data_IF_021969527181
#
_entry.id   IF_021969527181
#
_cell.length_a   1.000
_cell.length_b   1.000
_cell.length_c   1.000
_cell.angle_alpha   90.00
_cell.angle_beta   90.00
_cell.angle_gamma   90.00
#
_symmetry.space_group_name_H-M   'P 1'
#
loop_
_entity.id
_entity.type
_entity.pdbx_description
1 polymer ?
#
# COMPACT_ATOMS: atom_id res chain seq x y z
N UNK A 1 15.24 -14.08 -13.12
CA UNK A 1 14.25 -13.24 -12.76
C UNK A 1 12.58 -13.20 -12.75
N UNK A 2 12.06 -13.33 -11.90
CA UNK A 2 10.64 -13.60 -11.61
C UNK A 2 10.07 -12.66 -12.45
N UNK A 3 9.75 -12.54 -13.36
CA UNK A 3 8.48 -11.81 -14.31
C UNK A 3 7.28 -11.32 -13.61
N UNK A 4 6.69 -12.21 -12.77
CA UNK A 4 5.30 -12.77 -12.33
C UNK A 4 5.47 -12.55 -10.69
N UNK A 5 4.49 -11.98 -10.41
CA UNK A 5 4.40 -12.10 -8.94
C UNK A 5 3.45 -13.16 -8.49
N UNK A 6 3.78 -13.77 -7.26
CA UNK A 6 3.05 -15.15 -6.55
C UNK A 6 1.70 -14.48 -5.59
N UNK A 7 1.16 -14.35 -6.66
CA UNK A 7 -0.66 -13.37 -6.12
C UNK A 7 -1.25 -14.83 -5.31
N UNK A 8 -0.68 -15.72 -5.15
CA UNK A 8 -1.40 -17.02 -4.14
C UNK A 8 -0.59 -16.34 -2.73
N UNK A 9 -0.02 -15.82 -2.81
CA UNK A 9 0.44 -15.38 -1.60
C UNK A 9 -0.44 -14.24 -0.49
N UNK A 10 -1.58 -14.07 -1.47
CA UNK A 10 -1.96 -12.71 -0.88
C UNK A 10 -3.43 -13.31 -1.23
N UNK A 11 -4.69 -12.90 -0.57
CA UNK A 11 -6.28 -13.13 -0.50
C UNK A 11 -6.19 -12.05 -1.62
N UNK A 12 -7.81 -12.77 -2.21
CA UNK A 12 -8.17 -11.58 -3.87
C UNK A 12 -8.63 -10.74 -3.40
N UNK A 13 -9.06 -10.35 -1.97
CA UNK A 13 -9.51 -9.31 -1.65
C UNK A 13 -8.15 -7.83 -1.53
N UNK A 14 -7.01 -7.92 -1.14
CA UNK A 14 -5.63 -7.55 -0.99
C UNK A 14 -5.15 -7.30 -2.01
N UNK A 15 -5.63 -8.14 -3.01
CA UNK A 15 -4.86 -8.31 -4.78
C UNK A 15 -5.36 -6.68 -5.35
N UNK A 16 -6.80 -7.17 -4.98
CA UNK A 16 -7.93 -5.94 -5.68
C UNK A 16 -7.52 -4.72 -4.89
N UNK A 17 -7.42 -4.47 -3.63
CA UNK A 17 -7.31 -2.79 -2.82
C UNK A 17 -6.14 -2.64 -3.59
N UNK A 18 -4.53 -4.00 -3.61
CA UNK A 18 -3.76 -3.17 -3.74
C UNK A 18 -3.49 -2.61 -5.59
N UNK A 19 -4.19 -3.41 -6.37
CA UNK A 19 -4.16 -3.25 -7.71
C UNK A 19 -5.08 -1.55 -7.74
N UNK A 20 -6.02 -1.62 -6.90
CA UNK A 20 -6.77 0.21 -7.32
C UNK A 20 -6.01 0.93 -6.49
N UNK A 21 -4.70 0.91 -5.56
CA UNK A 21 -3.94 1.93 -4.78
C UNK A 21 -2.87 1.87 -5.92
N UNK A 22 -2.26 0.82 -6.84
CA UNK A 22 -0.96 1.53 -7.69
C UNK A 22 -1.33 1.72 -9.07
N UNK A 23 -2.73 1.48 -9.22
CA UNK A 23 -3.62 2.56 -10.91
C UNK A 23 -3.88 4.14 -10.63
N UNK A 24 -3.80 4.41 -9.01
CA UNK A 24 -4.41 5.93 -8.65
C UNK A 24 -2.66 6.45 -8.54
N UNK A 25 -2.77 7.72 -9.58
CA UNK A 25 -1.44 8.24 -9.26
C UNK A 25 -1.53 9.20 -8.12
N UNK A 26 -2.02 9.00 -6.86
CA UNK A 26 -2.12 9.58 -5.49
C UNK A 26 -1.13 8.86 -5.00
N UNK A 27 -0.92 7.58 -5.45
CA UNK A 27 0.08 6.84 -4.46
C UNK A 27 1.30 5.99 -5.66
N UNK A 28 1.33 7.10 -6.96
CA UNK A 28 2.60 6.58 -7.72
C UNK A 28 3.99 7.19 -6.74
N UNK A 29 3.95 8.15 -5.58
CA UNK A 29 5.15 8.23 -4.77
C UNK A 29 5.96 7.24 -3.87
N UNK A 30 4.94 6.05 -3.54
CA UNK A 30 4.72 5.22 -2.79
C UNK A 30 5.53 3.76 -3.61
N UNK A 31 5.91 2.79 -2.88
CA UNK A 31 6.40 1.43 -3.47
C UNK A 31 5.95 0.75 -2.15
N UNK A 32 5.67 -0.72 -2.66
CA UNK A 32 5.66 -1.53 -1.84
C UNK A 32 6.50 -2.02 -1.05
N UNK A 33 6.57 -2.21 0.35
CA UNK A 33 7.51 -2.79 0.73
C UNK A 33 6.87 -3.99 1.80
N UNK A 34 7.72 -4.46 2.81
CA UNK A 34 7.68 -5.37 3.64
C UNK A 34 7.25 -6.75 3.25
N UNK A 35 6.27 -7.43 4.82
CA UNK A 35 6.47 -9.25 3.71
C UNK A 35 5.42 -9.13 2.69
N UNK A 36 4.43 -7.87 2.46
CA UNK A 36 3.59 -8.33 1.22
C UNK A 36 4.61 -8.26 -0.01
N UNK A 37 5.22 -7.22 0.30
CA UNK A 37 6.73 -7.45 -0.98
C UNK A 37 7.32 -8.78 -1.28
N UNK A 38 7.62 -9.04 -0.21
CA UNK A 38 8.34 -10.12 -0.29
C UNK A 38 8.00 -11.35 -0.53
N UNK A 39 6.35 -11.42 -0.65
CA UNK A 39 5.82 -12.75 -0.42
C UNK A 39 5.09 -12.76 -2.07
N UNK A 40 5.04 -11.62 -2.85
CA UNK A 40 4.84 -11.56 -4.20
C UNK A 40 5.66 -11.99 -5.31
N UNK A 41 7.12 -11.63 -4.45
CA UNK A 41 8.18 -11.58 -5.54
C UNK A 41 8.61 -13.03 -4.97
N UNK A 42 8.45 -13.72 -3.73
CA UNK A 42 9.39 -15.01 -3.48
C UNK A 42 8.09 -16.35 -3.41
N UNK A 43 7.55 -15.64 -2.43
CA UNK A 43 6.15 -16.82 -2.44
C UNK A 43 6.14 -17.59 -1.57
N UNK A 44 7.07 -16.73 -0.44
CA UNK A 44 7.86 -18.05 0.66
C UNK A 44 6.63 -17.95 1.54
N UNK A 45 5.37 -17.18 1.99
CA UNK A 45 4.22 -17.38 2.77
C UNK A 45 3.23 -16.62 2.73
N UNK A 46 1.81 -16.48 3.07
CA UNK A 46 1.21 -15.61 2.77
C UNK A 46 1.07 -14.21 3.45
N UNK A 47 0.71 -13.51 3.52
CA UNK A 47 0.56 -12.08 3.40
C UNK A 47 -0.68 -11.18 3.54
N UNK A 48 -1.41 -10.21 4.41
CA UNK A 48 -2.46 -9.91 4.64
C UNK A 48 -2.78 -8.51 4.53
N UNK A 49 -1.26 -7.67 4.65
CA UNK A 49 -1.19 -6.28 5.01
C UNK A 49 -0.41 -5.80 3.89
N UNK A 50 -0.51 -4.78 3.98
CA UNK A 50 -0.12 -3.61 2.73
C UNK A 50 0.64 -2.61 3.57
N UNK A 51 2.10 -2.11 2.78
CA UNK A 51 3.08 -1.33 3.57
C UNK A 51 3.32 -0.93 2.27
N UNK A 52 3.12 0.43 2.41
CA UNK A 52 3.52 1.69 1.41
C UNK A 52 4.46 2.55 2.10
N UNK A 53 5.92 2.79 1.36
CA UNK A 53 6.47 3.89 1.84
C UNK A 53 7.24 4.91 0.63
N UNK A 54 7.31 5.91 1.15
CA UNK A 54 7.95 7.09 0.30
C UNK A 54 8.93 6.99 0.40
N UNK A 55 10.25 7.82 -0.22
CA UNK A 55 11.49 8.53 -0.09
C UNK A 55 10.97 10.39 -0.16
N UNK A 56 10.06 10.39 -0.71
CA UNK A 56 9.61 11.48 -0.57
C UNK A 56 9.62 12.89 0.87
N UNK A 57 10.42 13.93 0.39
CA UNK A 57 10.60 14.74 1.82
C UNK A 57 9.06 14.88 2.67
N UNK A 58 9.94 14.82 3.66
CA UNK A 58 8.71 14.54 5.04
C UNK A 58 7.55 15.69 5.29
N UNK A 59 6.39 15.47 5.24
CA UNK A 59 5.19 16.98 4.79
C UNK A 59 5.07 16.91 3.49
N UNK A 60 5.21 16.35 2.25
CA UNK A 60 5.27 16.85 1.26
C UNK A 60 4.16 16.40 0.13
N UNK A 61 3.81 15.19 1.02
CA UNK A 61 2.35 14.40 0.65
C UNK A 61 1.44 14.79 1.76
N UNK A 62 0.08 15.07 0.64
CA UNK A 62 -1.16 15.65 0.91
C UNK A 62 -2.05 14.11 1.64
N UNK A 63 -1.51 13.82 2.46
CA UNK A 63 -2.50 12.58 3.47
C UNK A 63 -3.86 12.99 3.09
N UNK A 64 -4.54 14.18 3.65
CA UNK A 64 -5.92 14.95 3.47
C UNK A 64 -6.39 14.20 2.17
N UNK A 65 -5.93 14.48 0.94
CA UNK A 65 -6.19 13.91 -0.36
C UNK A 65 -6.74 12.37 -0.69
N UNK A 66 -5.40 11.86 -0.08
CA UNK A 66 -5.40 10.19 -0.22
C UNK A 66 -6.12 9.40 0.90
N UNK A 67 -6.57 10.22 2.21
CA UNK A 67 -7.74 9.79 2.85
C UNK A 67 -9.08 9.87 2.39
N UNK A 68 -8.88 11.28 1.55
CA UNK A 68 -10.80 11.60 0.84
C UNK A 68 -10.90 10.53 0.08
N UNK A 69 -9.78 10.34 -0.51
CA UNK A 69 -10.07 9.10 -1.88
C UNK A 69 -10.00 8.02 -0.88
N UNK A 70 -9.81 7.21 -0.02
CA UNK A 70 -10.13 6.24 0.53
C UNK A 70 -11.66 6.15 1.15
N UNK A 71 -12.17 7.29 1.93
CA UNK A 71 -13.07 7.19 1.81
C UNK A 71 -14.14 6.63 0.85
N UNK A 72 -13.59 7.61 0.01
CA UNK A 72 -14.74 7.45 -1.59
C UNK A 72 -14.53 6.22 -1.83
N UNK A 73 -13.40 5.33 -2.31
CA UNK A 73 -13.54 4.20 -3.20
C UNK A 73 -13.76 3.09 -2.72
N UNK A 74 -13.45 2.90 -1.32
CA UNK A 74 -13.91 1.80 -0.42
C UNK A 74 -14.87 1.82 0.78
N UNK A 75 -15.98 0.69 0.45
CA UNK A 75 -17.08 0.50 1.62
C UNK A 75 -16.82 0.92 3.04
N UNK A 76 -15.65 0.50 3.10
CA UNK A 76 -15.30 0.20 4.63
C UNK A 76 -13.99 1.08 4.43
N UNK A 77 -13.57 1.98 5.58
CA UNK A 77 -12.58 2.72 5.70
C UNK A 77 -12.65 3.38 7.21
N UNK A 78 -11.42 2.77 7.58
CA UNK A 78 -11.17 3.00 9.37
C UNK A 78 -9.80 3.67 9.38
N UNK A 79 -10.07 4.45 10.07
CA UNK A 79 -8.68 5.44 10.72
C UNK A 79 -8.57 6.71 9.95
N UNK A 80 -7.64 7.69 11.20
CA UNK A 80 -7.75 9.09 10.65
C UNK A 80 -6.16 9.80 10.64
N UNK A 81 -5.79 10.90 9.40
CA UNK A 81 -4.61 10.82 9.56
C UNK A 81 -4.92 12.73 9.65
N UNK A 82 -5.98 13.22 10.63
CA UNK A 82 -6.05 14.51 11.16
C UNK A 82 -4.97 14.98 11.82
N UNK A 83 -3.99 14.98 12.15
CA UNK A 83 -2.57 14.93 12.47
C UNK A 83 -1.50 14.22 12.95
N UNK A 84 -0.59 14.36 11.35
CA UNK A 84 0.36 13.15 10.68
C UNK A 84 1.29 13.05 12.54
N UNK A 85 1.15 11.88 13.03
CA UNK A 85 2.16 11.79 14.20
C UNK A 85 2.86 11.13 13.97
N UNK A 86 4.22 11.47 14.19
CA UNK A 86 5.34 10.71 13.28
C UNK A 86 5.45 10.79 11.88
N UNK A 87 6.07 10.13 11.12
CA UNK A 87 6.42 9.60 9.64
C UNK A 87 5.17 8.65 8.96
N UNK A 88 3.87 8.73 9.67
CA UNK A 88 2.51 7.95 8.24
C UNK A 88 1.22 8.15 8.72
N UNK A 89 0.36 7.35 8.51
CA UNK A 89 -0.66 6.79 8.77
C UNK A 89 -1.31 5.28 8.24
N UNK A 90 -2.34 4.75 9.17
CA UNK A 90 -2.65 3.42 8.99
C UNK A 90 -4.44 3.30 9.29
N UNK A 91 -5.07 2.32 7.85
CA UNK A 91 -6.07 2.65 7.71
C UNK A 91 -5.97 1.00 7.31
N UNK A 92 -7.52 0.65 8.07
CA UNK A 92 -8.23 -0.68 7.50
C UNK A 92 -8.84 -0.50 6.61
N UNK A 93 -8.95 -0.72 5.30
CA UNK A 93 -9.95 -0.87 3.82
C UNK A 93 -10.32 -1.86 3.65
N UNK A 94 -11.58 -1.61 2.89
CA UNK A 94 -11.87 -2.91 2.25
C UNK A 94 -13.33 -2.69 2.08
N UNK A 95 -14.20 -4.06 1.76
CA UNK A 95 -15.60 -4.07 1.52
C UNK A 95 -16.87 -3.83 2.90
N UNK A 96 -15.71 -4.42 4.03
CA UNK A 96 -16.70 -4.51 5.62
C UNK A 96 -15.72 -4.99 6.26
N UNK A 97 -16.25 -4.31 7.59
CA UNK A 97 -15.39 -4.74 8.80
C UNK A 97 -14.48 -5.97 8.64
N UNK A 98 -15.32 -6.70 8.37
CA UNK A 98 -14.87 -8.56 8.29
C UNK A 98 -14.02 -8.83 6.65
N UNK A 99 -14.03 -7.74 6.01
CA UNK A 99 -13.73 -8.28 4.57
C UNK A 99 -12.58 -6.75 4.40
N UNK A 100 -11.55 -6.55 4.66
CA UNK A 100 -10.69 -5.43 5.15
C UNK A 100 -9.36 -6.20 4.84
N UNK A 101 -8.35 -5.56 4.72
CA UNK A 101 -6.70 -5.46 4.79
C UNK A 101 -6.26 -4.08 5.34
N UNK A 102 -5.38 -4.06 6.01
CA UNK A 102 -4.47 -2.52 6.77
C UNK A 102 -3.76 -2.13 5.52
N UNK A 103 -3.37 -1.04 5.39
CA UNK A 103 -3.05 -0.42 4.99
C UNK A 103 -2.02 1.14 5.92
N UNK A 104 -0.82 0.54 5.71
CA UNK A 104 0.13 1.74 6.88
C UNK A 104 0.75 2.65 5.27
N UNK A 105 0.80 3.95 5.35
CA UNK A 105 1.39 4.97 4.50
C UNK A 105 2.64 5.60 5.17
N UNK A 106 4.05 5.62 5.16
CA UNK A 106 4.86 5.92 5.79
C UNK A 106 6.01 6.71 4.93
N UNK A 107 6.57 7.80 5.62
CA UNK A 107 7.72 8.41 5.02
C UNK A 107 8.83 7.77 5.49
N UNK A 108 10.11 7.15 3.97
CA UNK A 108 10.97 6.44 4.73
C UNK A 108 12.62 7.17 4.30
N UNK A 109 13.77 6.63 4.86
CA UNK A 109 14.77 7.12 3.79
C UNK A 109 14.93 6.68 2.52
N UNK A 110 15.90 7.70 1.57
CA UNK A 110 15.81 7.22 0.66
C UNK A 110 15.90 5.79 0.14
N UNK A 111 15.44 5.45 -1.19
CA UNK A 111 15.65 3.90 -1.14
C UNK A 111 16.65 3.46 -1.83
N UNK A 112 17.52 2.34 -1.31
CA UNK A 112 18.79 1.84 -1.47
C UNK A 112 18.37 1.90 -3.48
N UNK A 113 17.63 0.84 -3.82
CA UNK A 113 17.27 0.48 -5.41
C UNK A 113 16.44 1.61 -5.56
N UNK A 114 15.75 1.74 -7.25
CA UNK A 114 14.60 2.01 -8.29
C UNK A 114 13.78 1.03 -7.73
N UNK A 115 12.78 1.48 -7.64
CA UNK A 115 11.44 0.34 -7.18
C UNK A 115 11.33 -0.21 -8.36
N UNK A 116 11.11 -1.60 -8.78
CA UNK A 116 11.05 -2.39 -9.47
C UNK A 116 9.44 -2.79 -10.07
N UNK A 117 9.20 -2.36 -10.88
CA UNK A 117 7.77 -2.75 -11.56
C UNK A 117 6.86 -3.93 -12.38
N UNK A 118 6.01 -4.44 -11.39
CA UNK A 118 5.29 -5.66 -12.34
C UNK A 118 3.82 -5.45 -12.29
N UNK A 119 3.21 -5.83 -13.26
CA UNK A 119 1.63 -5.44 -13.06
C UNK A 119 1.24 -3.97 -12.52
N UNK A 120 2.34 -3.16 -12.87
CA UNK A 120 1.89 -2.05 -12.29
C UNK A 120 2.41 -1.62 -10.70
N UNK A 121 2.83 -2.53 -9.93
CA UNK A 121 3.12 -3.07 -8.83
C UNK A 121 4.42 -1.92 -8.93
N UNK A 122 4.62 -0.73 -7.96
CA UNK A 122 6.46 -0.52 -7.30
C UNK A 122 6.02 -1.57 -6.62
N UNK A 123 7.23 -2.05 -6.00
CA UNK A 123 7.77 -3.25 -5.29
C UNK A 123 9.70 -2.90 -5.05
#
# INVERSE_FOLDING_TARGET
>A
MPTKLKYQTVTPLLKKVLTQLMSNDLFHPFQLVGGTSLSLQLGHRISDDIDLFTDYEYDSIDFRVIQDWLRTQFAYCNGDCGEIVGFGCSYIIGDSVDDSVKLDLFYTDPFIRPAKVIDNIRL
#
